data_IF_175989200665
#
_entry.id   IF_175989200665
#
_cell.length_a   1.000
_cell.length_b   1.000
_cell.length_c   1.000
_cell.angle_alpha   90.00
_cell.angle_beta   90.00
_cell.angle_gamma   90.00
#
_symmetry.space_group_name_H-M   'P 1'
#
loop_
_entity.id
_entity.type
_entity.pdbx_description
1 polymer ?
#
# COMPACT_ATOMS: atom_id res chain seq x y z
N UNK A 1 17.21 27.39 -3.46
CA UNK A 1 18.18 27.59 -1.63
C UNK A 1 16.98 26.79 -1.09
N UNK A 2 17.47 25.99 -0.95
CA UNK A 2 16.06 25.17 0.16
C UNK A 2 17.02 25.19 1.85
N UNK A 3 16.35 25.97 2.19
CA UNK A 3 16.13 26.39 3.24
C UNK A 3 14.80 25.49 4.21
N UNK A 4 15.42 24.52 5.38
CA UNK A 4 14.65 23.99 5.71
C UNK A 4 13.84 24.52 6.84
N UNK A 5 12.29 24.46 7.63
CA UNK A 5 11.49 24.88 8.41
C UNK A 5 11.87 24.50 9.33
N UNK A 6 12.01 25.27 10.33
CA UNK A 6 12.25 25.10 12.07
C UNK A 6 11.52 23.55 12.46
N UNK A 7 10.09 23.61 12.08
CA UNK A 7 9.41 22.49 12.51
C UNK A 7 9.70 20.94 11.78
N UNK A 8 10.56 21.19 10.58
CA UNK A 8 10.79 20.42 9.99
C UNK A 8 12.32 19.68 10.32
N UNK A 9 12.91 19.75 11.04
CA UNK A 9 13.81 19.70 11.72
C UNK A 9 14.57 19.46 12.95
N UNK A 10 12.92 20.20 14.00
CA UNK A 10 13.57 19.81 15.54
C UNK A 10 12.54 19.58 16.27
N UNK A 11 10.78 19.39 15.21
CA UNK A 11 9.56 18.50 15.85
C UNK A 11 9.69 17.43 15.00
N UNK A 12 9.32 16.36 15.95
CA UNK A 12 9.09 15.07 16.07
C UNK A 12 7.53 15.18 15.29
N UNK A 13 7.65 14.03 14.23
CA UNK A 13 6.16 13.79 13.73
C UNK A 13 4.86 13.13 13.82
N UNK A 14 5.52 12.49 15.10
CA UNK A 14 4.72 11.58 16.09
C UNK A 14 3.67 10.78 14.99
N UNK A 15 2.66 9.73 14.88
CA UNK A 15 2.03 9.04 14.00
C UNK A 15 1.27 10.10 12.86
N UNK A 16 0.86 9.40 11.94
CA UNK A 16 0.59 10.21 10.60
C UNK A 16 -0.54 10.45 11.17
N UNK A 17 -1.01 11.89 10.44
CA UNK A 17 -2.33 12.11 11.03
C UNK A 17 -3.60 12.10 9.81
N UNK A 18 -4.44 11.64 9.87
CA UNK A 18 -5.69 11.65 9.46
C UNK A 18 -5.63 13.07 8.52
N UNK A 19 -6.06 14.30 9.17
CA UNK A 19 -6.35 15.37 8.96
C UNK A 19 -5.79 16.38 9.82
N UNK A 20 -4.81 17.27 8.88
CA UNK A 20 -4.26 18.45 9.16
C UNK A 20 -4.91 19.80 8.92
N UNK A 21 -5.39 20.73 10.02
CA UNK A 21 -5.24 22.20 9.27
C UNK A 21 -4.50 22.96 8.38
N UNK A 22 -3.47 22.94 9.21
CA UNK A 22 -1.71 23.05 8.38
C UNK A 22 -1.97 22.99 6.85
N UNK A 23 -2.40 21.35 7.06
CA UNK A 23 -2.24 20.92 5.65
C UNK A 23 -3.32 21.43 4.32
N UNK A 24 -4.70 21.43 5.27
CA UNK A 24 -5.73 22.05 4.62
C UNK A 24 -5.41 24.13 4.14
N UNK A 25 -4.45 24.22 4.71
CA UNK A 25 -4.70 25.86 4.72
C UNK A 25 -3.51 26.02 3.75
N UNK A 26 -2.89 25.19 3.31
CA UNK A 26 -1.66 25.00 2.81
C UNK A 26 -2.26 24.97 1.18
N UNK A 27 -3.14 23.89 1.35
CA UNK A 27 -3.85 23.52 -0.35
C UNK A 27 -4.47 24.99 -0.65
N UNK A 28 -5.77 25.48 0.33
CA UNK A 28 -6.06 26.41 0.32
C UNK A 28 -5.28 27.68 -0.41
N UNK A 29 -4.19 28.36 0.29
CA UNK A 29 -3.33 28.80 -0.35
C UNK A 29 -2.77 28.54 -1.62
N UNK A 30 -2.26 28.08 -2.18
CA UNK A 30 -1.81 27.27 -3.21
C UNK A 30 -2.39 27.78 -4.24
N UNK A 31 -3.94 27.24 -4.22
CA UNK A 31 -4.79 27.01 -4.97
C UNK A 31 -5.20 28.25 -4.88
N UNK A 32 -5.45 28.95 -3.99
CA UNK A 32 -5.66 30.74 -4.53
C UNK A 32 -4.81 31.23 -5.01
N UNK A 33 -3.32 31.37 -4.93
CA UNK A 33 -2.46 31.87 -5.49
C UNK A 33 -1.89 31.76 -7.02
N UNK A 34 -2.05 30.29 -7.52
CA UNK A 34 -1.18 29.52 -8.32
C UNK A 34 -2.50 29.30 -9.16
N UNK A 35 -3.83 28.97 -8.94
CA UNK A 35 -4.55 27.93 -9.72
C UNK A 35 -5.54 29.44 -10.63
N UNK A 36 -5.28 29.30 -12.23
CA UNK A 36 -6.07 30.38 -12.90
C UNK A 36 -7.38 30.37 -12.81
N UNK A 37 -8.04 31.60 -12.56
CA UNK A 37 -9.50 31.23 -12.39
C UNK A 37 -10.45 30.49 -13.42
N UNK A 38 -10.15 30.21 -14.82
CA UNK A 38 -10.69 29.55 -15.38
C UNK A 38 -10.19 27.90 -14.70
N UNK A 39 -9.28 27.40 -14.48
CA UNK A 39 -9.45 25.55 -13.95
C UNK A 39 -9.99 25.94 -12.71
N UNK A 40 -9.62 27.08 -11.66
CA UNK A 40 -11.22 27.20 -10.45
C UNK A 40 -12.35 26.97 -10.88
N UNK A 41 -12.76 27.68 -11.85
CA UNK A 41 -13.89 27.41 -12.46
C UNK A 41 -14.64 26.05 -12.77
N UNK A 42 -13.47 25.29 -13.50
CA UNK A 42 -13.85 23.90 -13.93
C UNK A 42 -13.80 22.78 -12.88
N UNK A 43 -12.88 23.15 -11.96
CA UNK A 43 -12.66 22.03 -10.86
C UNK A 43 -13.90 22.40 -10.07
N UNK A 44 -14.51 23.21 -9.63
CA UNK A 44 -15.53 23.71 -8.86
C UNK A 44 -16.69 23.03 -9.82
N UNK A 45 -16.97 22.85 -11.23
CA UNK A 45 -17.81 22.14 -11.75
C UNK A 45 -18.09 20.61 -11.60
N UNK A 46 -16.49 20.25 -11.68
CA UNK A 46 -16.55 18.78 -11.46
C UNK A 46 -16.08 18.32 -10.18
N UNK A 47 -15.99 19.10 -9.16
CA UNK A 47 -16.09 18.79 -7.97
C UNK A 47 -17.70 18.48 -7.38
N UNK A 48 -18.32 19.64 -7.44
CA UNK A 48 -20.00 19.95 -7.22
C UNK A 48 -21.21 18.71 -8.07
N UNK A 49 -20.27 18.53 -9.20
CA UNK A 49 -21.06 17.21 -10.46
C UNK A 49 -20.47 15.63 -9.62
N UNK A 50 -19.49 15.65 -9.15
CA UNK A 50 -18.79 14.34 -8.95
C UNK A 50 -19.18 14.11 -7.20
N UNK A 51 -19.19 14.91 -6.37
CA UNK A 51 -19.25 14.76 -5.12
C UNK A 51 -20.60 15.07 -4.39
N UNK A 52 -21.25 16.03 -5.22
CA UNK A 52 -22.98 16.43 -4.66
C UNK A 52 -22.59 17.80 -3.62
N UNK A 53 -21.49 17.92 -3.38
CA UNK A 53 -21.19 18.89 -2.27
C UNK A 53 -20.92 19.90 -2.95
N UNK A 54 -21.95 21.12 -2.52
CA UNK A 54 -21.54 22.51 -3.08
C UNK A 54 -20.27 23.35 -2.61
N UNK A 55 -19.85 24.11 -3.31
CA UNK A 55 -18.25 24.49 -2.97
C UNK A 55 -19.19 26.18 -2.01
N UNK A 56 -18.51 26.22 -1.07
CA UNK A 56 -18.68 27.24 -0.20
C UNK A 56 -18.50 28.72 -0.97
N UNK A 57 -19.16 29.63 -0.34
CA UNK A 57 -19.57 31.24 -1.19
C UNK A 57 -18.56 32.09 -0.15
N UNK A 58 -18.19 33.14 -1.06
CA UNK A 58 -17.07 34.65 -0.51
C UNK A 58 -17.73 35.50 -0.82
N UNK A 59 -18.22 35.82 -0.07
CA UNK A 59 -19.80 36.85 -0.49
C UNK A 59 -20.25 36.77 -1.60
N UNK A 60 -20.58 36.85 -3.13
CA UNK A 60 -20.68 36.52 -4.40
C UNK A 60 -20.56 35.69 -5.02
N UNK A 61 -19.29 35.32 -4.56
CA UNK A 61 -18.51 34.28 -5.24
C UNK A 61 -17.78 32.99 -4.82
N UNK A 62 -17.88 31.78 -5.83
CA UNK A 62 -17.59 30.40 -4.76
C UNK A 62 -16.12 30.87 -4.90
N UNK A 63 -15.68 30.14 -3.82
CA UNK A 63 -14.12 30.22 -3.49
C UNK A 63 -13.93 28.89 -3.85
N UNK A 64 -13.03 28.51 -4.38
CA UNK A 64 -12.59 26.78 -4.50
C UNK A 64 -11.97 26.06 -3.41
N UNK A 65 -11.12 27.71 -3.29
CA UNK A 65 -9.79 27.04 -1.58
C UNK A 65 -10.79 26.58 -0.63
N UNK A 66 -11.93 27.54 -0.48
CA UNK A 66 -12.47 27.31 0.78
C UNK A 66 -12.98 25.80 1.09
N UNK A 67 -13.22 25.24 0.12
CA UNK A 67 -13.29 23.63 -0.05
C UNK A 67 -12.10 22.66 0.54
N UNK A 68 -10.69 23.14 0.61
CA UNK A 68 -9.88 22.84 1.85
C UNK A 68 -10.17 22.66 3.15
N UNK A 69 -10.55 24.50 3.08
CA UNK A 69 -10.81 24.73 5.14
C UNK A 69 -12.14 24.31 5.38
N UNK A 70 -12.98 24.13 4.51
CA UNK A 70 -14.12 24.01 5.42
C UNK A 70 -14.93 22.42 4.84
N UNK A 71 -14.57 22.10 3.88
CA UNK A 71 -15.61 20.65 3.35
C UNK A 71 -15.18 19.53 4.38
N UNK A 72 -15.90 18.00 4.43
CA UNK A 72 -15.09 16.80 5.07
C UNK A 72 -13.67 16.46 3.82
N UNK A 73 -12.74 15.41 4.82
CA UNK A 73 -11.67 15.34 4.27
C UNK A 73 -11.57 14.78 3.20
N UNK A 74 -12.51 13.41 3.03
CA UNK A 74 -13.40 12.74 1.70
C UNK A 74 -13.14 13.99 0.66
N UNK A 75 -13.88 15.18 1.04
CA UNK A 75 -14.26 15.95 -0.26
C UNK A 75 -12.97 16.69 -0.78
N UNK A 76 -11.86 17.25 0.70
CA UNK A 76 -10.76 17.94 0.46
C UNK A 76 -9.70 17.08 -0.65
N UNK A 77 -9.70 15.35 -0.11
CA UNK A 77 -9.16 14.59 -0.51
C UNK A 77 -9.61 14.28 -2.71
N UNK A 78 -10.30 14.41 -2.70
CA UNK A 78 -11.02 14.01 -4.18
C UNK A 78 -10.92 15.82 -4.90
N UNK A 79 -10.66 16.85 -4.16
CA UNK A 79 -10.30 18.03 -4.51
C UNK A 79 -8.77 18.25 -4.96
N UNK A 80 -8.17 17.58 -4.48
CA UNK A 80 -6.75 17.26 -4.75
C UNK A 80 -6.76 17.11 -6.04
N UNK A 81 -7.83 15.57 -6.31
CA UNK A 81 -7.19 14.86 -7.65
C UNK A 81 -8.02 15.52 -8.72
N UNK A 82 -8.88 16.27 -8.19
CA UNK A 82 -9.93 16.68 -9.54
C UNK A 82 -8.70 18.00 -10.00
N UNK A 83 -8.54 18.96 -9.28
CA UNK A 83 -7.16 20.41 -9.44
C UNK A 83 -6.14 19.28 -10.66
N UNK A 84 -5.85 18.21 -10.38
CA UNK A 84 -4.85 17.47 -11.05
C UNK A 84 -5.55 17.26 -12.50
N UNK A 85 -6.35 16.50 -12.32
CA UNK A 85 -7.53 16.23 -13.84
C UNK A 85 -7.59 17.58 -14.69
N UNK A 86 -8.31 18.80 -14.10
CA UNK A 86 -8.43 20.03 -14.62
C UNK A 86 -7.17 20.47 -15.49
N UNK A 87 -5.72 20.03 -14.46
CA UNK A 87 -4.45 20.85 -15.08
C UNK A 87 -3.81 19.82 -16.40
N UNK A 88 -4.23 18.43 -16.66
CA UNK A 88 -3.78 17.28 -17.26
C UNK A 88 -4.80 17.75 -18.26
N UNK A 89 -6.08 18.15 -18.45
CA UNK A 89 -6.94 18.35 -19.38
C UNK A 89 -6.60 19.59 -20.27
N UNK A 90 -6.49 20.56 -19.56
CA UNK A 90 -5.74 21.89 -19.92
C UNK A 90 -4.13 21.29 -20.74
N UNK A 91 -3.64 20.94 -20.91
CA UNK A 91 -2.30 20.50 -21.11
C UNK A 91 -1.41 21.70 -20.82
N UNK A 92 -1.61 22.33 -19.35
CA UNK A 92 -0.61 22.68 -18.84
C UNK A 92 0.17 22.12 -17.49
N UNK A 93 1.68 21.71 -18.23
CA UNK A 93 2.01 20.40 -17.68
C UNK A 93 3.00 21.09 -16.73
N UNK A 94 3.30 22.52 -17.06
CA UNK A 94 4.15 23.28 -15.60
C UNK A 94 3.35 23.30 -14.57
N UNK A 95 2.01 23.62 -14.81
CA UNK A 95 1.20 23.59 -13.33
C UNK A 95 0.99 22.67 -12.88
N UNK A 96 0.68 21.50 -13.97
CA UNK A 96 0.36 20.41 -13.22
C UNK A 96 1.53 19.44 -12.28
N UNK A 97 2.91 19.59 -13.06
CA UNK A 97 4.16 19.14 -12.21
C UNK A 97 4.09 20.12 -10.44
N UNK A 98 3.57 21.16 -11.15
CA UNK A 98 4.07 22.41 -9.96
C UNK A 98 3.10 22.24 -8.39
N UNK A 99 2.11 21.56 -9.31
CA UNK A 99 1.01 21.45 -8.34
C UNK A 99 1.38 19.90 -7.18
N UNK A 100 1.62 18.77 -8.21
CA UNK A 100 1.79 17.38 -7.82
C UNK A 100 3.44 17.69 -6.98
N UNK A 101 4.07 18.36 -7.09
CA UNK A 101 5.44 18.69 -6.63
C UNK A 101 5.03 19.25 -4.96
N UNK A 102 4.11 20.03 -5.00
CA UNK A 102 3.41 20.87 -4.22
C UNK A 102 2.59 20.20 -3.33
N UNK A 103 1.73 19.38 -3.44
CA UNK A 103 1.02 18.46 -2.69
C UNK A 103 1.69 17.12 -1.88
N UNK A 104 2.75 16.74 -2.88
CA UNK A 104 3.45 15.81 -2.12
C UNK A 104 4.47 16.15 -1.02
N UNK A 105 5.12 17.67 -1.29
CA UNK A 105 5.57 17.98 -0.32
C UNK A 105 4.76 18.49 1.16
N UNK A 106 3.60 18.70 0.30
CA UNK A 106 3.00 19.08 1.50
C UNK A 106 2.70 18.02 2.68
N UNK A 107 1.63 17.15 2.14
CA UNK A 107 1.32 15.71 2.99
C UNK A 107 2.60 14.87 3.39
N UNK A 108 4.06 15.44 3.20
CA UNK A 108 4.98 14.55 4.02
C UNK A 108 5.50 15.88 4.75
N UNK A 109 5.32 17.21 4.37
CA UNK A 109 6.19 17.70 5.66
C UNK A 109 5.13 17.93 6.84
N UNK A 110 3.48 17.99 6.37
CA UNK A 110 2.29 18.25 7.44
C UNK A 110 2.79 16.33 8.12
N UNK A 111 3.05 15.14 7.78
CA UNK A 111 3.51 14.25 8.20
C UNK A 111 1.81 12.83 8.12
N UNK A 112 1.25 13.67 6.73
CA UNK A 112 -0.19 13.15 6.25
C UNK A 112 -0.39 11.64 6.46
N UNK A 113 -1.25 10.96 6.42
CA UNK A 113 -1.44 9.34 6.39
C UNK A 113 -1.58 9.16 4.95
N UNK A 114 -1.80 10.07 3.88
CA UNK A 114 -2.01 10.03 2.31
C UNK A 114 -1.00 10.19 1.53
N UNK A 115 -0.14 9.71 0.15
CA UNK A 115 0.30 10.03 -0.32
C UNK A 115 -0.52 10.12 -1.74
N UNK A 116 0.16 10.92 -2.98
CA UNK A 116 -0.19 10.69 -4.34
C UNK A 116 0.52 10.51 -5.12
N UNK A 117 -0.05 9.63 -6.26
CA UNK A 117 0.95 9.25 -7.03
C UNK A 117 0.94 10.28 -8.66
N UNK A 118 1.80 9.65 -9.41
CA UNK A 118 1.53 10.64 -10.74
C UNK A 118 0.51 10.87 -11.46
N UNK A 119 -0.15 10.08 -11.68
CA UNK A 119 -1.74 10.06 -12.05
C UNK A 119 -2.58 10.94 -11.15
N UNK A 120 -2.07 11.45 -10.00
CA UNK A 120 -2.42 12.14 -8.96
C UNK A 120 -3.80 11.72 -8.10
N UNK A 121 -3.90 10.60 -8.39
CA UNK A 121 -5.00 10.10 -7.09
C UNK A 121 -4.05 9.78 -5.76
N UNK A 122 -5.06 10.17 -4.88
CA UNK A 122 -4.84 10.26 -3.32
C UNK A 122 -5.06 8.90 -2.86
N UNK A 123 -4.15 8.14 -2.23
CA UNK A 123 -3.63 6.99 -1.73
C UNK A 123 -3.53 6.85 0.03
N UNK A 124 -4.31 5.73 0.43
CA UNK A 124 -3.46 5.77 1.96
C UNK A 124 -1.98 5.81 1.77
N UNK A 125 -0.95 6.30 2.73
CA UNK A 125 0.17 6.11 3.08
C UNK A 125 0.20 4.55 3.06
N UNK A 126 -0.41 3.87 3.81
CA UNK A 126 0.08 2.25 3.85
C UNK A 126 -0.37 1.61 2.43
N UNK A 127 -1.13 1.95 1.44
CA UNK A 127 -0.85 1.28 0.43
C UNK A 127 0.55 1.76 -0.34
N UNK A 128 0.78 2.15 -0.01
CA UNK A 128 2.36 2.93 -0.56
C UNK A 128 3.33 2.00 -0.19
N UNK A 129 3.17 1.70 0.41
CA UNK A 129 4.26 0.40 1.94
C UNK A 129 4.19 -0.73 1.14
N UNK A 130 2.44 -0.85 1.07
CA UNK A 130 1.92 -2.40 0.70
C UNK A 130 2.02 -2.41 -0.99
N UNK A 131 2.17 -1.40 -1.94
CA UNK A 131 2.65 -1.33 -3.08
C UNK A 131 4.04 -1.64 -3.25
N UNK A 132 4.82 -0.96 -2.85
CA UNK A 132 6.20 -1.16 -2.46
C UNK A 132 6.60 -2.80 -2.52
N UNK A 133 5.95 -3.35 -1.47
CA UNK A 133 6.02 -5.05 -1.16
C UNK A 133 5.74 -5.59 -2.03
N UNK A 134 4.57 -5.25 -2.51
CA UNK A 134 4.01 -5.77 -3.78
C UNK A 134 5.32 -6.43 -5.00
N UNK A 135 5.89 -5.06 -5.39
CA UNK A 135 6.68 -4.75 -6.61
C UNK A 135 7.68 -5.35 -5.97
N UNK A 136 8.41 -5.10 -4.61
CA UNK A 136 9.74 -5.89 -4.45
C UNK A 136 9.92 -7.73 -4.21
N UNK A 137 8.20 -7.79 -4.19
CA UNK A 137 8.28 -9.17 -3.87
C UNK A 137 8.54 -9.82 -5.41
N UNK A 138 7.09 -9.34 -6.36
CA UNK A 138 7.17 -9.61 -7.98
C UNK A 138 8.99 -9.61 -8.44
N UNK A 139 9.22 -8.87 -8.06
CA UNK A 139 10.63 -8.73 -8.59
C UNK A 139 11.88 -10.21 -8.43
N UNK A 140 11.35 -10.71 -7.30
CA UNK A 140 12.17 -11.87 -6.63
C UNK A 140 11.59 -13.24 -7.13
N UNK A 141 10.16 -13.27 -7.77
CA UNK A 141 9.08 -14.18 -8.23
C UNK A 141 9.06 -14.37 -9.98
N UNK A 142 10.09 -13.25 -10.58
CA UNK A 142 10.49 -13.35 -11.88
C UNK A 142 11.18 -14.42 -12.81
N UNK A 143 11.66 -15.02 -12.00
CA UNK A 143 12.51 -16.51 -12.10
C UNK A 143 11.44 -17.93 -12.86
N UNK A 144 11.64 -18.10 -13.92
CA UNK A 144 10.77 -19.07 -14.64
C UNK A 144 10.32 -20.11 -13.53
N UNK A 145 10.79 -20.66 -12.73
CA UNK A 145 10.56 -21.86 -11.58
C UNK A 145 9.89 -21.46 -11.00
N UNK A 146 9.24 -19.91 -10.60
CA UNK A 146 8.69 -19.03 -9.75
C UNK A 146 7.13 -18.88 -10.30
N UNK A 147 6.76 -18.98 -11.60
CA UNK A 147 5.56 -18.87 -12.69
C UNK A 147 4.40 -19.34 -11.76
N UNK A 148 4.29 -20.61 -11.47
CA UNK A 148 3.10 -20.76 -10.58
C UNK A 148 3.07 -20.25 -8.85
N UNK A 149 3.87 -19.80 -8.42
CA UNK A 149 3.87 -18.76 -7.13
C UNK A 149 3.67 -17.27 -7.56
N UNK A 150 4.16 -16.79 -8.72
CA UNK A 150 3.86 -15.26 -8.80
C UNK A 150 2.59 -15.60 -9.35
N UNK A 151 2.18 -16.28 -10.15
CA UNK A 151 0.41 -16.19 -10.35
C UNK A 151 -0.60 -16.34 -9.28
N UNK A 152 -0.38 -17.33 -8.09
CA UNK A 152 -1.02 -17.33 -6.94
C UNK A 152 -0.74 -15.91 -6.74
N UNK A 153 0.34 -15.76 -6.29
CA UNK A 153 0.84 -14.15 -5.75
C UNK A 153 -0.06 -12.87 -6.40
N UNK A 154 -0.21 -12.90 -7.35
CA UNK A 154 -0.60 -11.64 -8.35
C UNK A 154 -2.73 -11.71 -8.34
N UNK A 155 -2.99 -13.30 -7.70
CA UNK A 155 -4.02 -13.66 -8.03
C UNK A 155 -4.90 -13.22 -6.23
N UNK A 156 -3.96 -13.17 -5.54
CA UNK A 156 -4.19 -12.37 -4.32
C UNK A 156 -4.34 -10.86 -3.86
N UNK A 157 -3.61 -10.17 -4.88
CA UNK A 157 -3.76 -8.78 -5.09
C UNK A 157 -5.14 -8.49 -5.86
N UNK A 158 -5.01 -9.10 -6.92
CA UNK A 158 -6.44 -9.05 -7.83
C UNK A 158 -7.55 -9.45 -7.15
N UNK A 159 -7.75 -10.34 -6.11
CA UNK A 159 -9.07 -10.46 -5.56
C UNK A 159 -9.18 -9.29 -4.39
N UNK A 160 -8.12 -8.61 -3.90
CA UNK A 160 -8.36 -7.55 -3.00
C UNK A 160 -8.62 -6.08 -3.97
N UNK A 161 -8.18 -6.41 -5.09
CA UNK A 161 -8.57 -4.84 -6.10
C UNK A 161 -9.77 -5.54 -6.62
N UNK A 162 -10.56 -6.27 -6.81
CA UNK A 162 -12.15 -6.62 -7.05
C UNK A 162 -13.46 -5.54 -6.51
N UNK A 163 -14.13 -5.34 -7.47
CA UNK A 163 -15.77 -4.77 -6.72
C UNK A 163 -16.39 -5.96 -6.77
N UNK A 164 -17.05 -5.77 -6.12
CA UNK A 164 -16.73 -5.94 -4.72
C UNK A 164 -15.35 -6.89 -4.02
N UNK A 165 -14.53 -6.09 -3.13
CA UNK A 165 -13.23 -6.70 -2.52
C UNK A 165 -13.33 -8.47 -1.94
N UNK A 166 -12.69 -8.94 -2.44
CA UNK A 166 -13.02 -10.84 -2.18
C UNK A 166 -11.67 -11.05 -1.21
N UNK A 167 -11.86 -9.97 -0.12
CA UNK A 167 -10.68 -10.51 1.04
C UNK A 167 -10.23 -11.65 1.09
N UNK A 168 -11.43 -12.78 1.35
CA UNK A 168 -10.99 -14.33 1.77
C UNK A 168 -10.27 -15.43 0.77
N UNK A 169 -10.76 -14.52 -0.50
CA UNK A 169 -9.74 -15.35 -1.79
C UNK A 169 -8.69 -14.78 -1.90
N UNK A 170 -7.89 -13.53 -1.73
CA UNK A 170 -7.06 -12.47 -1.41
C UNK A 170 -5.92 -13.21 -0.29
N UNK A 171 -6.91 -13.61 0.83
CA UNK A 171 -5.76 -14.16 2.03
C UNK A 171 -5.28 -15.91 1.50
N UNK A 172 -6.77 -16.30 0.75
CA UNK A 172 -6.41 -17.36 0.99
C UNK A 172 -5.17 -17.65 -0.49
N UNK A 173 -5.16 -16.59 -1.90
CA UNK A 173 -4.24 -16.88 -2.78
C UNK A 173 -2.96 -16.64 -2.05
N UNK A 174 -2.97 -15.58 -1.20
CA UNK A 174 -1.48 -15.33 -1.05
C UNK A 174 -0.37 -16.75 0.33
N UNK A 175 -1.76 -17.39 0.61
CA UNK A 175 -1.09 -18.66 1.86
C UNK A 175 -0.71 -19.89 0.19
N UNK A 176 -2.25 -19.81 -0.69
CA UNK A 176 -1.58 -20.77 -2.04
C UNK A 176 -0.09 -20.58 -2.53
N UNK A 177 0.13 -19.42 -3.11
CA UNK A 177 1.59 -18.81 -3.55
C UNK A 177 2.64 -19.50 -2.42
N UNK A 178 2.51 -19.14 -0.88
CA UNK A 178 3.37 -19.23 0.26
C UNK A 178 3.39 -21.01 0.09
N UNK A 179 2.51 -21.96 -0.17
CA UNK A 179 2.57 -23.29 -0.02
C UNK A 179 3.27 -23.98 -1.46
N UNK A 180 2.93 -23.49 -2.00
CA UNK A 180 3.95 -23.72 -3.61
C UNK A 180 5.09 -23.68 -3.52
N UNK A 181 5.70 -22.13 -2.94
CA UNK A 181 6.96 -22.27 -2.95
C UNK A 181 7.54 -23.11 -1.82
N UNK A 182 7.16 -23.45 -0.24
CA UNK A 182 7.20 -24.04 0.30
C UNK A 182 7.47 -25.74 -0.43
N UNK A 183 6.62 -26.05 -1.06
CA UNK A 183 7.14 -27.46 -1.99
C UNK A 183 8.04 -27.45 -3.09
N UNK A 184 8.42 -26.43 -3.67
CA UNK A 184 9.89 -26.00 -4.26
C UNK A 184 10.93 -26.33 -3.40
N UNK A 185 10.75 -25.68 -2.08
CA UNK A 185 12.07 -25.86 -1.28
C UNK A 185 12.12 -27.46 -0.56
N UNK A 186 10.84 -27.95 -0.75
CA UNK A 186 11.22 -29.46 -0.15
C UNK A 186 10.02 -30.48 -0.56
N UNK A 187 10.14 -30.56 -1.91
CA UNK A 187 9.66 -31.57 -3.03
C UNK A 187 8.45 -32.47 -2.12
N UNK A 188 8.79 -33.17 -0.74
CA UNK A 188 8.36 -34.00 -0.28
C UNK A 188 7.10 -34.29 0.65
N UNK A 189 7.17 -32.55 1.07
CA UNK A 189 5.96 -31.96 1.70
C UNK A 189 4.73 -32.39 1.52
N UNK A 190 3.77 -32.22 1.90
CA UNK A 190 2.32 -32.26 1.98
C UNK A 190 1.80 -30.96 1.76
N UNK A 191 1.49 -30.75 2.98
CA UNK A 191 0.87 -29.35 3.26
C UNK A 191 1.34 -28.34 3.98
N UNK A 192 1.27 -27.47 3.68
CA UNK A 192 2.12 -25.79 4.77
C UNK A 192 1.81 -26.12 5.99
N UNK A 193 2.14 -26.33 7.22
CA UNK A 193 1.80 -26.09 7.97
C UNK A 193 2.73 -25.53 9.42
N UNK A 194 2.52 -24.93 10.44
CA UNK A 194 3.60 -24.57 11.06
C UNK A 194 4.59 -25.16 11.82
N UNK A 195 4.34 -27.13 11.77
CA UNK A 195 5.68 -27.72 12.15
C UNK A 195 6.79 -27.26 11.09
N UNK A 196 5.75 -28.06 9.91
CA UNK A 196 6.79 -27.45 8.08
C UNK A 196 7.64 -26.60 8.43
N UNK A 197 7.10 -25.49 8.41
CA UNK A 197 7.41 -24.58 8.85
C UNK A 197 8.77 -24.52 9.49
N UNK A 198 8.31 -24.31 11.05
CA UNK A 198 9.20 -24.51 12.05
C UNK A 198 10.77 -25.29 12.20
N UNK A 199 10.32 -26.28 11.57
CA UNK A 199 11.44 -27.81 11.25
C UNK A 199 11.56 -27.81 10.27
N UNK A 200 10.93 -28.53 8.95
CA UNK A 200 11.24 -28.89 7.64
C UNK A 200 12.26 -27.86 6.95
N UNK A 201 11.74 -26.84 6.85
CA UNK A 201 11.96 -25.58 6.32
C UNK A 201 13.16 -24.36 6.17
N UNK A 202 13.06 -24.63 7.97
CA UNK A 202 14.06 -23.49 8.48
C UNK A 202 15.39 -24.32 8.27
N UNK A 203 15.30 -25.68 8.72
CA UNK A 203 16.64 -26.23 8.31
C UNK A 203 17.03 -26.10 7.14
N UNK A 204 16.45 -26.60 6.11
CA UNK A 204 16.96 -26.41 4.95
C UNK A 204 17.05 -25.19 4.30
N UNK A 205 16.34 -24.34 5.01
CA UNK A 205 16.96 -22.97 4.42
C UNK A 205 18.45 -22.18 5.43
N UNK A 206 18.43 -22.53 6.67
CA UNK A 206 19.26 -22.61 7.58
C UNK A 206 20.99 -22.93 6.54
N UNK A 207 20.75 -23.70 6.18
CA UNK A 207 22.17 -24.36 5.27
C UNK A 207 22.53 -23.33 4.25
N UNK A 208 21.65 -22.47 3.51
CA UNK A 208 21.66 -21.77 2.75
C UNK A 208 21.72 -20.27 2.97
N UNK A 209 21.44 -19.94 4.18
CA UNK A 209 20.97 -18.89 4.76
C UNK A 209 22.37 -18.03 4.87
N UNK A 210 23.73 -18.67 4.38
CA UNK A 210 24.99 -17.50 5.09
C UNK A 210 25.02 -16.97 6.42
N UNK A 211 25.83 -15.95 6.26
CA UNK A 211 26.19 -14.84 7.29
C UNK A 211 26.60 -15.85 8.41
N UNK A 212 26.81 -14.84 9.60
CA UNK A 212 27.53 -15.29 11.18
C UNK A 212 26.08 -15.54 11.90
N UNK A 213 26.95 -16.58 13.16
CA UNK A 213 25.73 -16.59 14.37
C UNK A 213 25.06 -16.30 14.37
N UNK A 214 24.98 -14.38 14.41
CA UNK A 214 24.14 -13.96 15.13
C UNK A 214 22.41 -13.86 14.17
N UNK A 215 23.41 -13.69 12.76
CA UNK A 215 22.14 -13.76 11.31
C UNK A 215 21.57 -14.80 11.04
N UNK A 216 21.80 -16.36 11.45
CA UNK A 216 21.54 -17.27 11.76
C UNK A 216 20.70 -17.43 13.10
N UNK A 217 20.96 -16.81 13.39
CA UNK A 217 19.52 -16.88 15.17
C UNK A 217 18.24 -15.90 14.59
N UNK A 218 18.81 -14.58 14.06
CA UNK A 218 17.27 -14.17 13.11
C UNK A 218 16.95 -14.59 12.21
N UNK A 219 17.91 -15.45 11.21
CA UNK A 219 16.61 -16.29 10.42
C UNK A 219 16.02 -17.87 10.91
N UNK A 220 16.55 -18.49 12.28
CA UNK A 220 15.43 -19.19 13.27
C UNK A 220 14.50 -18.38 13.44
N UNK A 221 14.36 -17.25 14.49
CA UNK A 221 13.34 -16.56 14.72
C UNK A 221 12.33 -15.84 13.53
N UNK A 222 12.79 -15.95 12.44
CA UNK A 222 11.95 -15.57 10.95
C UNK A 222 11.11 -17.00 10.44
N UNK A 223 11.33 -18.18 10.75
CA UNK A 223 10.63 -19.17 10.30
C UNK A 223 9.87 -19.99 11.63
N UNK A 224 10.29 -19.08 12.77
CA UNK A 224 9.29 -19.04 13.45
C UNK A 224 8.17 -18.33 14.19
N UNK A 225 8.32 -16.89 13.48
CA UNK A 225 6.75 -16.00 12.87
C UNK A 225 6.48 -16.43 11.74
N UNK A 226 6.76 -17.22 10.72
CA UNK A 226 6.22 -17.86 9.12
C UNK A 226 5.63 -18.64 10.18
N UNK A 227 5.97 -20.00 11.09
CA UNK A 227 5.64 -20.90 11.34
C UNK A 227 3.96 -20.35 12.32
N UNK A 228 3.69 -19.22 13.37
CA UNK A 228 2.96 -18.71 13.77
C UNK A 228 1.72 -18.01 12.47
N UNK A 229 2.52 -17.30 11.88
CA UNK A 229 1.64 -16.42 10.56
C UNK A 229 0.61 -17.41 9.73
N UNK A 230 1.48 -18.91 9.15
CA UNK A 230 0.60 -20.19 8.81
C UNK A 230 -0.55 -20.46 9.62
N UNK A 231 -0.28 -20.76 10.72
CA UNK A 231 -0.93 -21.33 11.70
C UNK A 231 -2.39 -20.57 12.31
N UNK A 232 -2.07 -18.75 11.69
CA UNK A 232 -3.24 -17.80 12.23
C UNK A 232 -3.72 -18.12 11.00
N UNK A 233 -3.45 -17.86 9.71
CA UNK A 233 -4.12 -18.22 8.56
C UNK A 233 -4.67 -19.42 8.38
N UNK A 234 -5.30 -20.79 8.65
CA UNK A 234 -5.53 -21.86 9.27
C UNK A 234 -7.00 -21.59 9.04
N UNK A 235 -7.81 -20.32 10.11
CA UNK A 235 -8.79 -20.28 10.37
C UNK A 235 -9.51 -19.95 8.95
N UNK A 236 -9.14 -18.94 7.90
CA UNK A 236 -9.22 -18.57 6.61
C UNK A 236 -9.30 -19.86 5.64
N UNK A 237 -8.17 -20.50 5.95
CA UNK A 237 -8.16 -22.14 5.18
C UNK A 237 -9.40 -23.03 5.03
N UNK A 238 -9.60 -23.05 5.76
CA UNK A 238 -11.01 -24.23 6.41
C UNK A 238 -11.94 -23.22 6.14
N UNK A 239 -13.03 -24.03 6.03
CA UNK A 239 -14.47 -23.72 5.80
C UNK A 239 -14.84 -23.71 7.30
N UNK A 240 -15.06 -22.57 7.84
CA UNK A 240 -16.03 -22.16 8.91
C UNK A 240 -16.79 -23.24 9.25
N UNK A 241 -16.95 -23.21 10.18
CA UNK A 241 -18.58 -23.79 10.99
C UNK A 241 -19.58 -22.89 10.70
N UNK A 242 -19.98 -22.14 10.04
CA UNK A 242 -20.43 -20.78 9.87
C UNK A 242 -21.18 -21.41 8.81
N UNK A 243 -22.53 -20.85 8.58
CA UNK A 243 -23.31 -21.00 7.48
C UNK A 243 -22.86 -20.04 6.48
N UNK A 244 -22.60 -19.20 7.02
CA UNK A 244 -21.79 -17.50 5.96
C UNK A 244 -20.53 -17.79 5.97
N UNK A 245 -19.41 -17.79 5.60
CA UNK A 245 -17.66 -17.98 5.61
C UNK A 245 -17.33 -16.27 6.07
N UNK A 246 -17.06 -16.09 7.29
CA UNK A 246 -16.15 -14.59 7.46
C UNK A 246 -15.33 -14.38 7.14
N UNK A 247 -15.52 -13.54 6.04
CA UNK A 247 -14.38 -12.89 5.33
C UNK A 247 -13.59 -12.07 6.31
N UNK A 248 -12.28 -12.08 5.90
CA UNK A 248 -11.53 -10.87 7.22
C UNK A 248 -11.71 -9.56 6.49
N UNK A 249 -12.02 -8.76 7.80
CA UNK A 249 -11.66 -6.79 7.77
C UNK A 249 -10.47 -6.52 6.52
N UNK A 250 -11.28 -5.38 5.40
CA UNK A 250 -9.77 -4.95 4.73
C UNK A 250 -8.13 -4.90 5.24
N UNK A 251 -8.83 -4.21 6.26
CA UNK A 251 -7.32 -3.73 7.36
C UNK A 251 -6.32 -4.90 7.59
N UNK A 252 -7.41 -6.04 7.70
CA UNK A 252 -6.42 -7.91 8.52
C UNK A 252 -6.27 -8.22 6.96
N UNK A 253 -7.09 -7.77 5.77
CA UNK A 253 -6.13 -8.68 4.59
C UNK A 253 -5.46 -8.29 3.83
N UNK A 254 -5.17 -6.65 3.92
CA UNK A 254 -3.80 -5.85 3.68
C UNK A 254 -2.92 -6.28 4.82
N UNK A 255 -2.76 -6.04 5.84
CA UNK A 255 -1.73 -7.03 6.90
C UNK A 255 -1.57 -7.93 6.66
N UNK A 256 -2.37 -9.12 5.79
CA UNK A 256 -1.85 -10.36 5.78
C UNK A 256 -1.06 -10.39 4.46
N UNK A 257 -1.44 -10.16 3.94
CA UNK A 257 -1.00 -9.84 2.41
C UNK A 257 0.59 -9.06 2.37
N UNK A 258 0.40 -8.07 3.48
CA UNK A 258 2.09 -7.45 3.40
C UNK A 258 2.60 -8.38 4.53
N UNK A 259 2.55 -8.28 5.30
CA UNK A 259 3.39 -9.81 6.07
C UNK A 259 3.07 -11.15 4.94
N UNK A 260 2.84 -11.66 4.51
CA UNK A 260 2.79 -12.78 3.49
C UNK A 260 3.83 -12.56 2.27
N UNK A 261 3.29 -11.68 1.93
CA UNK A 261 4.86 -10.83 0.82
C UNK A 261 6.10 -10.53 1.36
N UNK A 262 6.02 -9.69 2.54
CA UNK A 262 7.30 -10.31 3.16
C UNK A 262 8.17 -11.84 3.41
N UNK A 263 7.33 -12.14 3.65
CA UNK A 263 7.46 -13.95 4.20
C UNK A 263 7.80 -14.87 2.69
N UNK A 264 7.12 -14.64 1.71
CA UNK A 264 7.26 -15.13 0.24
C UNK A 264 8.45 -14.78 -0.14
N UNK A 265 8.51 -13.41 -0.32
CA UNK A 265 10.33 -12.40 -0.73
C UNK A 265 11.32 -13.54 -0.15
N UNK A 266 11.53 -13.15 1.01
CA UNK A 266 12.35 -14.05 2.09
C UNK A 266 12.83 -15.41 1.49
N UNK A 267 11.62 -16.39 1.59
CA UNK A 267 11.55 -17.83 1.66
C UNK A 267 12.26 -17.87 -0.10
N UNK A 268 11.74 -16.54 -1.00
CA UNK A 268 11.98 -17.17 -2.31
C UNK A 268 13.31 -16.62 -2.60
N UNK A 269 14.06 -15.92 -1.91
CA UNK A 269 15.73 -15.54 -1.47
C UNK A 269 16.55 -17.03 -1.80
N UNK A 270 16.20 -17.77 -0.15
CA UNK A 270 16.09 -19.15 0.06
C UNK A 270 16.41 -20.16 -0.89
N UNK A 271 15.00 -20.21 -1.31
CA UNK A 271 14.38 -20.93 -2.53
C UNK A 271 15.22 -20.64 -4.06
N UNK A 272 16.07 -19.64 -4.12
CA UNK A 272 17.18 -19.75 -5.62
C UNK A 272 18.02 -20.04 -4.92
N UNK A 273 18.66 -19.31 -3.43
CA UNK A 273 19.78 -20.28 -3.00
C UNK A 273 20.20 -21.75 -3.16
N UNK A 274 18.87 -22.55 -2.78
CA UNK A 274 18.93 -23.53 -2.78
C UNK A 274 19.16 -24.58 -4.32
N UNK A 275 18.18 -23.59 -4.85
CA UNK A 275 18.68 -24.59 -6.82
C UNK A 275 19.97 -23.87 -7.00
N UNK A 276 20.69 -23.08 -6.43
CA UNK A 276 22.04 -23.02 -6.61
C UNK A 276 23.15 -23.90 -6.59
N UNK A 277 22.98 -24.67 -5.26
CA UNK A 277 23.94 -26.09 -3.97
C UNK A 277 23.38 -27.11 -4.55
N UNK A 278 21.94 -27.24 -5.57
CA UNK A 278 21.86 -28.76 -6.43
C UNK A 278 22.14 -28.90 -7.77
#
# INVERSE_FOLDING_TARGET
MTSQRFSQLYLERGVPSRDSERFRNRLAAYVWDNLRPAYSHRAIKIFEAETGTRVPFRGVHQVFAEVFRQSELRDVLDAVTFVQCVLAEAYDHLARDAWLSFVRRAMHEENMGYAIDDAGVVHFHVDQEFERNRAATLAVLQLPQFAAVRAAFEDAYRHLDSEPQDTKASVRSIFEAMEILSRLCVPDAKNLNQWLAKNTLKEVCLNVAGGDETEQKVVRGFFDGLGEWVNALHLYRHGQAAIEPVAPSEDLAVYVLSTGSAHLRQLAIYAVRLGQNS
#
